data_IF_712022226643
#
_entry.id   IF_712022226643
#
_cell.length_a   1.000
_cell.length_b   1.000
_cell.length_c   1.000
_cell.angle_alpha   90.00
_cell.angle_beta   90.00
_cell.angle_gamma   90.00
#
_symmetry.space_group_name_H-M   'P 1'
#
loop_
_entity.id
_entity.type
_entity.pdbx_description
1 polymer ?
#
# COMPACT_ATOMS: atom_id res chain seq x y z
N UNK A 1 24.81 -41.56 32.58
CA UNK A 1 23.74 -42.06 31.83
C UNK A 1 24.15 -43.51 31.75
N UNK A 2 23.25 -44.40 32.34
CA UNK A 2 23.08 -45.41 31.59
C UNK A 2 23.59 -46.11 29.94
N UNK A 3 24.31 -47.36 30.07
CA UNK A 3 24.15 -48.02 28.78
C UNK A 3 23.05 -48.76 28.27
N UNK A 4 22.23 -48.92 26.95
CA UNK A 4 21.06 -49.16 27.13
C UNK A 4 20.75 -50.94 27.30
N UNK A 5 21.92 -51.85 27.65
CA UNK A 5 21.61 -52.86 28.22
C UNK A 5 21.42 -52.64 29.85
N UNK A 6 22.42 -51.95 30.54
CA UNK A 6 22.46 -51.32 31.84
C UNK A 6 20.48 -50.89 31.77
N UNK A 7 19.78 -49.97 31.19
CA UNK A 7 18.71 -49.87 31.70
C UNK A 7 18.14 -50.34 31.41
N UNK A 8 17.81 -51.36 30.37
CA UNK A 8 16.50 -52.33 30.01
C UNK A 8 16.63 -53.63 31.08
N UNK A 9 17.79 -53.99 31.64
CA UNK A 9 18.05 -54.48 33.19
C UNK A 9 17.75 -53.86 34.36
N UNK A 10 18.04 -53.04 34.56
CA UNK A 10 17.35 -51.96 35.86
C UNK A 10 19.22 -52.11 36.61
N UNK A 11 20.35 -52.55 36.39
CA UNK A 11 21.43 -52.51 36.51
C UNK A 11 22.35 -50.73 36.77
N UNK A 12 23.04 -51.28 37.85
CA UNK A 12 23.70 -49.65 38.24
C UNK A 12 25.17 -49.73 37.00
N UNK A 13 24.47 -49.10 35.86
CA UNK A 13 25.59 -48.62 35.26
C UNK A 13 27.21 -48.07 35.67
N UNK A 14 28.19 -48.19 35.68
CA UNK A 14 29.17 -47.49 36.25
C UNK A 14 30.71 -47.61 35.05
N UNK A 15 30.48 -46.59 34.29
CA UNK A 15 31.73 -46.23 33.41
C UNK A 15 33.06 -45.75 34.34
N UNK A 16 34.41 -45.78 33.84
CA UNK A 16 35.66 -45.77 33.93
C UNK A 16 35.72 -44.75 33.07
N UNK A 17 36.25 -43.76 33.27
CA UNK A 17 37.02 -42.70 32.16
C UNK A 17 38.38 -43.26 31.90
N UNK A 18 39.16 -44.36 31.52
CA UNK A 18 39.31 -45.24 30.93
C UNK A 18 39.55 -46.26 30.02
N UNK A 19 38.05 -46.12 29.86
CA UNK A 19 37.32 -47.50 29.50
C UNK A 19 35.63 -46.93 28.49
N UNK A 20 35.63 -46.95 27.39
CA UNK A 20 34.74 -47.04 26.76
C UNK A 20 33.49 -47.86 27.39
N UNK A 21 33.48 -48.97 28.25
CA UNK A 21 32.95 -50.09 28.40
C UNK A 21 32.64 -49.68 30.17
N UNK A 22 30.61 -50.17 29.77
CA UNK A 22 30.75 -50.07 31.54
C UNK A 22 31.08 -51.39 32.16
N UNK A 23 31.36 -51.47 33.45
CA UNK A 23 31.66 -52.07 34.41
C UNK A 23 31.32 -53.81 34.44
N UNK A 24 29.99 -53.92 34.07
CA UNK A 24 29.04 -55.21 33.95
C UNK A 24 29.06 -55.62 32.75
N UNK A 25 29.72 -54.35 31.57
CA UNK A 25 30.09 -54.99 30.52
C UNK A 25 30.81 -55.59 30.17
N UNK A 26 31.28 -55.28 30.92
CA UNK A 26 33.82 -55.28 30.47
C UNK A 26 33.44 -56.95 31.88
N UNK A 27 32.73 -57.21 32.62
CA UNK A 27 32.37 -58.16 33.06
C UNK A 27 32.10 -59.83 32.34
N UNK A 28 30.84 -58.97 31.32
CA UNK A 28 30.22 -59.96 30.57
C UNK A 28 30.28 -59.98 29.04
N UNK A 29 31.74 -59.37 28.66
CA UNK A 29 32.46 -59.69 27.33
C UNK A 29 31.81 -59.12 26.28
N UNK A 30 30.30 -57.72 26.70
CA UNK A 30 29.37 -57.52 25.44
C UNK A 30 29.86 -56.05 25.31
N UNK A 31 29.35 -55.72 24.25
CA UNK A 31 29.81 -54.87 23.18
C UNK A 31 28.59 -53.29 24.72
N UNK A 32 29.18 -52.06 24.66
CA UNK A 32 28.72 -50.97 25.16
C UNK A 32 28.48 -50.05 24.79
N UNK A 33 27.46 -48.96 24.86
CA UNK A 33 26.87 -48.21 24.16
C UNK A 33 26.54 -46.97 24.73
N UNK A 34 27.51 -46.82 25.92
CA UNK A 34 26.92 -46.24 26.93
C UNK A 34 27.83 -44.26 26.35
N UNK A 35 28.86 -44.39 25.75
CA UNK A 35 29.38 -43.05 25.21
C UNK A 35 28.51 -43.01 23.59
N UNK A 36 28.17 -43.84 23.17
CA UNK A 36 27.66 -43.18 22.03
C UNK A 36 26.35 -42.93 22.63
N UNK A 37 25.49 -42.92 23.38
CA UNK A 37 24.48 -42.59 24.08
C UNK A 37 24.40 -41.51 24.36
N UNK A 38 25.43 -40.89 25.33
CA UNK A 38 25.57 -39.68 25.89
C UNK A 38 26.14 -38.59 24.87
N UNK A 39 27.13 -38.83 24.28
CA UNK A 39 27.20 -38.36 22.52
C UNK A 39 25.90 -37.54 21.86
N UNK A 40 25.14 -38.79 21.42
CA UNK A 40 24.20 -38.33 20.68
C UNK A 40 23.21 -37.83 21.69
N UNK A 41 22.73 -37.77 23.21
CA UNK A 41 22.13 -37.00 23.97
C UNK A 41 22.86 -35.43 23.66
N UNK A 42 24.10 -35.18 24.04
CA UNK A 42 24.58 -33.90 23.84
C UNK A 42 24.38 -33.34 22.43
N UNK A 43 24.56 -33.98 21.49
CA UNK A 43 24.21 -33.66 19.89
C UNK A 43 22.56 -32.95 20.02
N UNK A 44 21.98 -33.98 20.46
CA UNK A 44 20.37 -33.68 20.42
C UNK A 44 20.00 -32.52 21.20
N UNK A 45 20.54 -32.42 22.27
CA UNK A 45 20.32 -31.13 23.28
C UNK A 45 20.79 -29.75 22.31
N UNK A 46 22.04 -30.40 21.58
CA UNK A 46 22.23 -29.26 21.03
C UNK A 46 21.58 -28.57 20.15
N UNK A 47 20.93 -29.27 19.26
CA UNK A 47 20.01 -29.26 17.95
C UNK A 47 18.64 -28.69 18.53
N UNK A 48 18.12 -29.55 19.68
CA UNK A 48 16.96 -28.67 20.63
C UNK A 48 17.12 -27.28 20.89
N UNK A 49 18.51 -26.82 21.56
CA UNK A 49 18.61 -25.37 21.84
C UNK A 49 18.60 -24.44 20.81
N UNK A 50 19.28 -24.77 19.32
CA UNK A 50 19.17 -24.64 18.19
C UNK A 50 17.78 -24.57 17.74
N UNK A 51 16.70 -25.10 17.97
CA UNK A 51 15.76 -25.40 17.12
C UNK A 51 14.71 -24.34 18.20
N UNK A 52 15.12 -24.30 19.83
CA UNK A 52 14.03 -22.99 20.47
C UNK A 52 14.66 -22.08 20.47
N UNK A 53 16.07 -21.72 19.91
CA UNK A 53 16.33 -20.01 19.15
C UNK A 53 16.32 -19.75 18.28
N UNK A 54 16.06 -20.73 16.86
CA UNK A 54 14.95 -20.66 15.83
C UNK A 54 13.67 -20.45 15.89
N UNK A 55 13.07 -20.86 16.71
CA UNK A 55 11.82 -20.68 17.11
C UNK A 55 11.14 -19.55 17.25
N UNK A 56 12.06 -19.08 18.87
CA UNK A 56 11.97 -17.40 19.01
C UNK A 56 12.10 -16.52 18.69
N UNK A 57 13.17 -16.50 17.65
CA UNK A 57 13.53 -15.80 16.09
C UNK A 57 12.54 -15.49 15.34
N UNK A 58 11.76 -16.86 14.93
CA UNK A 58 10.68 -16.72 13.88
C UNK A 58 9.43 -16.10 14.71
N UNK A 59 9.15 -16.36 15.87
CA UNK A 59 7.59 -15.83 16.47
C UNK A 59 8.12 -14.35 16.87
N UNK A 60 9.21 -13.50 17.21
CA UNK A 60 9.82 -12.14 16.80
C UNK A 60 9.00 -11.77 15.37
N UNK A 61 9.87 -12.17 14.33
CA UNK A 61 9.49 -12.06 13.35
C UNK A 61 8.46 -11.89 12.37
N UNK A 62 7.55 -12.71 13.11
CA UNK A 62 6.29 -12.92 12.82
C UNK A 62 5.30 -11.50 13.88
N UNK A 63 5.39 -11.38 15.15
CA UNK A 63 5.08 -10.63 16.00
C UNK A 63 5.45 -9.19 14.70
N UNK A 64 6.76 -9.00 14.02
CA UNK A 64 6.77 -7.51 13.89
C UNK A 64 6.16 -7.48 12.23
N UNK A 65 5.84 -8.93 11.52
CA UNK A 65 5.13 -8.76 10.22
C UNK A 65 3.55 -8.80 10.66
N UNK A 66 2.63 -8.60 11.66
CA UNK A 66 1.56 -8.19 12.31
C UNK A 66 1.43 -7.05 12.69
N UNK A 67 2.48 -6.44 12.79
CA UNK A 67 2.62 -5.15 13.25
C UNK A 67 2.18 -4.04 12.05
N UNK A 68 3.29 -4.90 11.13
CA UNK A 68 3.30 -4.04 9.97
C UNK A 68 1.73 -4.19 8.93
N UNK A 69 1.55 -5.48 9.28
CA UNK A 69 0.07 -5.77 8.31
C UNK A 69 -1.21 -4.88 9.21
N UNK A 70 -0.88 -4.86 9.79
CA UNK A 70 -2.15 -4.12 10.59
C UNK A 70 -1.83 -2.23 9.95
N UNK A 71 -0.49 -2.00 10.77
CA UNK A 71 -0.42 -0.59 10.03
C UNK A 71 -0.88 -0.41 8.43
N UNK A 72 -0.86 -1.50 7.48
CA UNK A 72 -0.90 -1.37 6.64
C UNK A 72 -2.58 -1.51 5.91
N UNK A 73 -2.94 -2.29 6.83
CA UNK A 73 -4.45 -2.43 7.02
C UNK A 73 -5.54 -1.21 7.16
N UNK A 74 -4.99 -0.05 8.43
CA UNK A 74 -4.91 1.11 8.77
C UNK A 74 -5.06 1.88 7.53
N UNK A 75 -4.17 2.02 7.08
CA UNK A 75 -3.45 3.09 6.11
C UNK A 75 -4.40 3.11 5.07
N UNK A 76 -4.89 1.66 4.43
CA UNK A 76 -6.04 1.18 3.44
C UNK A 76 -7.37 1.31 3.66
N UNK A 77 -7.77 1.06 5.04
CA UNK A 77 -9.23 1.91 5.64
C UNK A 77 -9.10 3.36 5.31
N UNK A 78 -8.15 4.04 5.68
CA UNK A 78 -8.07 5.44 5.59
C UNK A 78 -7.94 6.00 4.18
N UNK A 79 -7.47 5.32 3.62
CA UNK A 79 -7.41 5.64 1.53
C UNK A 79 -8.54 5.17 1.19
N UNK A 80 -9.60 4.32 1.71
CA UNK A 80 -10.80 3.96 1.11
C UNK A 80 -12.06 5.04 1.74
N UNK A 81 -12.03 5.39 3.23
CA UNK A 81 -12.83 6.34 3.73
C UNK A 81 -12.89 7.72 2.53
N UNK A 82 -11.09 8.24 2.22
CA UNK A 82 -11.09 9.55 1.63
C UNK A 82 -11.62 9.21 0.08
N UNK A 83 -11.51 8.42 -0.42
CA UNK A 83 -11.27 7.86 -1.78
C UNK A 83 -12.91 8.17 -1.76
N UNK A 84 -13.92 7.73 -0.76
CA UNK A 84 -15.16 7.72 -0.83
C UNK A 84 -15.57 8.99 -0.33
N UNK A 85 -15.13 10.06 0.27
CA UNK A 85 -15.27 11.15 0.41
C UNK A 85 -15.23 12.34 -0.77
N UNK A 86 -14.27 12.17 -1.43
CA UNK A 86 -13.43 12.12 -2.43
C UNK A 86 -14.64 12.41 -3.88
N UNK A 87 -14.96 10.81 -4.08
CA UNK A 87 -16.27 10.64 -4.69
C UNK A 87 -17.48 11.35 -4.63
N UNK A 88 -18.07 11.21 -3.22
CA UNK A 88 -19.28 11.99 -2.56
C UNK A 88 -19.08 13.87 -3.22
N UNK A 89 -18.12 14.21 -3.03
CA UNK A 89 -17.65 15.56 -3.17
C UNK A 89 -17.74 15.81 -4.03
N UNK A 90 -16.90 14.55 -5.66
CA UNK A 90 -17.21 15.13 -6.99
C UNK A 90 -18.32 14.63 -7.58
N UNK A 91 -18.91 13.86 -7.32
CA UNK A 91 -20.80 13.96 -7.59
C UNK A 91 -21.52 14.44 -7.28
N UNK A 92 -21.33 15.59 -6.02
CA UNK A 92 -21.86 16.55 -5.48
C UNK A 92 -21.67 17.91 -6.54
N UNK A 93 -20.39 18.22 -6.70
CA UNK A 93 -19.80 19.56 -7.68
C UNK A 93 -20.42 19.56 -8.87
N UNK A 94 -20.78 17.68 -9.41
CA UNK A 94 -20.92 17.73 -11.11
C UNK A 94 -22.24 17.80 -10.83
N UNK A 95 -23.37 17.71 -9.66
CA UNK A 95 -24.58 17.76 -9.43
C UNK A 95 -25.29 19.35 -9.53
N UNK A 96 -23.91 20.27 -9.07
CA UNK A 96 -24.52 21.68 -9.20
C UNK A 96 -23.94 22.10 -10.07
N UNK A 97 -22.94 21.89 -10.75
CA UNK A 97 -22.81 22.40 -11.86
C UNK A 97 -23.55 22.00 -12.86
N UNK A 98 -24.21 21.12 -13.00
CA UNK A 98 -25.30 20.76 -13.91
C UNK A 98 -26.50 21.06 -14.10
N UNK A 99 -26.97 21.79 -12.43
CA UNK A 99 -28.08 22.68 -11.75
C UNK A 99 -27.80 24.35 -12.26
N UNK A 100 -26.93 24.26 -12.16
CA UNK A 100 -26.20 25.85 -12.94
C UNK A 100 -26.76 26.15 -14.14
N UNK A 101 -25.99 25.27 -15.00
CA UNK A 101 -25.97 25.14 -16.16
C UNK A 101 -27.47 24.85 -16.98
N UNK A 102 -28.86 23.85 -16.01
CA UNK A 102 -29.87 24.32 -16.50
C UNK A 102 -30.72 25.36 -16.61
N UNK A 103 -29.89 25.94 -15.30
CA UNK A 103 -30.78 27.52 -14.71
C UNK A 103 -30.70 28.56 -15.87
N UNK A 104 -28.74 28.71 -16.07
CA UNK A 104 -28.41 29.11 -17.38
C UNK A 104 -29.39 28.89 -18.98
N UNK A 105 -29.71 27.38 -19.05
CA UNK A 105 -30.48 27.01 -19.96
C UNK A 105 -32.12 27.58 -20.28
N UNK A 106 -32.54 27.66 -18.94
CA UNK A 106 -33.84 28.41 -18.42
C UNK A 106 -34.51 29.77 -19.01
N UNK A 107 -33.07 30.56 -19.16
CA UNK A 107 -33.22 31.87 -18.92
C UNK A 107 -32.66 32.61 -20.44
N UNK A 108 -32.25 31.53 -21.39
CA UNK A 108 -31.75 31.33 -22.64
C UNK A 108 -33.04 31.83 -23.94
N UNK A 109 -33.91 31.62 -23.50
CA UNK A 109 -35.26 31.65 -24.24
C UNK A 109 -35.84 33.22 -24.36
N UNK A 110 -35.40 33.65 -22.60
CA UNK A 110 -36.31 35.22 -22.41
C UNK A 110 -35.14 35.99 -22.69
N UNK A 111 -33.82 35.74 -22.40
CA UNK A 111 -32.46 36.46 -23.30
C UNK A 111 -32.03 36.85 -24.80
N UNK A 112 -32.81 35.64 -25.07
CA UNK A 112 -33.12 35.69 -26.93
C UNK A 112 -34.23 36.26 -27.62
N UNK A 113 -35.00 36.24 -26.58
CA UNK A 113 -36.51 37.36 -26.59
C UNK A 113 -36.26 38.83 -26.77
N UNK A 114 -35.09 39.28 -25.71
CA UNK A 114 -34.93 40.23 -25.13
C UNK A 114 -34.15 40.83 -26.42
N UNK A 115 -33.07 40.21 -27.08
CA UNK A 115 -32.10 40.61 -27.87
C UNK A 115 -33.16 40.73 -28.67
N UNK A 116 -33.64 40.00 -29.81
CA UNK A 116 -34.62 40.09 -31.03
C UNK A 116 -35.41 41.27 -30.92
N UNK A 117 -35.81 41.40 -29.76
CA UNK A 117 -36.88 42.79 -29.29
C UNK A 117 -36.26 44.28 -29.67
N UNK A 118 -34.69 44.22 -29.00
CA UNK A 118 -33.82 45.17 -29.38
C UNK A 118 -33.30 45.34 -30.91
N UNK A 119 -33.05 44.04 -30.95
CA UNK A 119 -32.76 44.08 -32.91
C UNK A 119 -33.66 44.33 -33.23
N UNK A 120 -35.02 44.05 -33.19
CA UNK A 120 -35.84 44.93 -33.64
C UNK A 120 -35.92 46.25 -33.85
N UNK A 121 -36.36 47.02 -32.56
CA UNK A 121 -36.02 48.21 -32.20
C UNK A 121 -34.73 49.11 -32.70
N UNK A 122 -33.84 48.71 -33.14
CA UNK A 122 -32.73 48.94 -33.48
C UNK A 122 -32.61 49.18 -34.64
N UNK A 123 -33.13 48.25 -35.62
CA UNK A 123 -33.39 48.12 -37.14
C UNK A 123 -34.33 48.82 -37.50
N UNK A 124 -35.54 49.30 -36.55
CA UNK A 124 -36.19 50.03 -36.56
C UNK A 124 -36.54 51.75 -36.59
N UNK A 125 -35.01 52.24 -35.58
CA UNK A 125 -34.03 53.21 -35.71
C UNK A 125 -33.25 53.48 -36.67
N UNK A 126 -32.95 52.42 -38.05
CA UNK A 126 -31.99 52.46 -38.82
C UNK A 126 -30.79 52.38 -38.78
N UNK A 127 -30.32 51.30 -37.19
CA UNK A 127 -29.23 51.57 -37.14
C UNK A 127 -28.92 49.92 -37.73
N UNK A 128 -27.95 49.42 -38.37
CA UNK A 128 -27.44 48.59 -39.18
C UNK A 128 -26.93 47.25 -38.50
N UNK A 129 -27.09 46.45 -38.32
CA UNK A 129 -26.63 45.06 -38.04
C UNK A 129 -24.98 44.76 -38.01
N UNK A 130 -24.40 45.46 -38.63
CA UNK A 130 -23.41 45.12 -39.63
C UNK A 130 -22.28 46.44 -38.98
N UNK A 131 -22.67 46.26 -37.71
CA UNK A 131 -21.81 47.13 -36.49
C UNK A 131 -20.61 46.77 -36.56
N UNK A 132 -19.44 47.21 -37.84
CA UNK A 132 -18.10 47.11 -37.57
C UNK A 132 -16.96 47.53 -36.39
N UNK A 133 -17.40 46.74 -35.35
CA UNK A 133 -16.70 46.63 -34.16
C UNK A 133 -15.31 47.42 -33.91
N UNK A 134 -14.32 47.60 -34.52
CA UNK A 134 -13.50 47.93 -34.38
C UNK A 134 -13.25 49.22 -35.46
N UNK A 135 -14.12 49.98 -36.00
CA UNK A 135 -14.57 51.31 -36.18
C UNK A 135 -14.96 52.32 -34.92
N UNK A 136 -15.26 51.65 -34.13
CA UNK A 136 -16.29 52.21 -32.85
C UNK A 136 -15.16 52.39 -31.66
N UNK A 137 -13.87 52.27 -31.91
CA UNK A 137 -13.23 52.35 -31.08
C UNK A 137 -13.34 51.23 -29.82
N UNK A 138 -14.01 50.56 -29.77
CA UNK A 138 -14.03 49.08 -28.97
C UNK A 138 -12.98 48.33 -30.11
N UNK A 139 -11.73 48.59 -29.28
CA UNK A 139 -10.81 47.35 -30.42
C UNK A 139 -10.60 45.98 -30.64
N UNK A 140 -10.01 45.71 -31.65
CA UNK A 140 -9.97 43.93 -32.18
C UNK A 140 -10.30 43.19 -30.97
N UNK A 141 -11.31 42.41 -30.79
CA UNK A 141 -11.80 41.53 -29.85
C UNK A 141 -10.65 40.38 -30.51
N UNK A 142 -10.45 40.01 -28.38
CA UNK A 142 -8.83 39.17 -29.15
C UNK A 142 -9.07 37.50 -29.79
N UNK A 143 -8.59 37.46 -30.77
CA UNK A 143 -8.42 36.56 -31.64
C UNK A 143 -8.41 35.00 -30.34
N UNK A 144 -9.40 34.34 -30.69
CA UNK A 144 -10.11 33.24 -29.78
C UNK A 144 -8.49 32.04 -29.92
N UNK A 145 -7.89 32.74 -29.02
CA UNK A 145 -6.38 31.52 -29.36
C UNK A 145 -7.11 30.20 -28.51
N UNK A 146 -7.19 29.46 -29.08
CA UNK A 146 -7.46 28.14 -28.89
C UNK A 146 -6.78 27.50 -27.54
N UNK A 147 -7.46 27.26 -26.52
CA UNK A 147 -7.08 26.54 -25.28
C UNK A 147 -7.28 25.13 -25.79
N UNK A 148 -6.00 24.70 -26.71
CA UNK A 148 -5.84 23.48 -27.25
C UNK A 148 -3.90 23.30 -27.39
N UNK A 149 -3.27 23.13 -25.90
CA UNK A 149 -1.99 22.86 -25.99
C UNK A 149 -1.43 22.35 -24.99
N UNK A 150 -1.85 21.10 -23.81
CA UNK A 150 -1.09 20.95 -22.53
C UNK A 150 0.50 20.34 -23.36
N UNK A 151 1.51 21.11 -22.92
CA UNK A 151 2.66 20.78 -23.22
C UNK A 151 3.43 20.86 -22.04
N UNK A 152 3.89 19.66 -21.45
CA UNK A 152 4.53 18.93 -20.63
C UNK A 152 5.99 19.63 -20.37
N UNK A 153 6.44 19.69 -19.28
CA UNK A 153 8.02 19.55 -18.84
C UNK A 153 9.50 20.14 -19.65
N UNK A 154 10.34 20.80 -19.32
CA UNK A 154 11.40 20.51 -19.01
C UNK A 154 12.08 21.83 -18.03
N UNK A 155 12.32 21.30 -16.67
CA UNK A 155 13.14 20.89 -16.24
C UNK A 155 14.87 21.78 -16.20
N UNK A 156 14.66 22.72 -15.20
CA UNK A 156 16.59 23.31 -14.65
C UNK A 156 17.31 23.49 -16.03
N UNK A 157 17.94 24.83 -15.71
CA UNK A 157 19.46 25.61 -15.72
C UNK A 157 19.79 26.97 -15.44
N UNK A 158 20.28 26.22 -14.27
CA UNK A 158 21.05 26.96 -13.60
C UNK A 158 22.16 27.90 -14.05
N UNK A 159 22.27 29.22 -14.58
CA UNK A 159 23.48 29.60 -15.11
C UNK A 159 24.43 30.33 -14.04
N UNK A 160 25.76 29.70 -14.61
CA UNK A 160 27.15 30.06 -13.86
C UNK A 160 27.39 31.58 -13.55
#
# INVERSE_FOLDING_TARGET
>A
MPCTWCFRKGLKCRMSEKSARCGECVKRGRQCDGVLVSSSLERLSKTEKKLEDDEEAAEEALAKLQEDLSHAVNRLRRIRQIKKKVKERSDEAFRRGIQELDEEDSLLPALNAHEYYVESDLAFMGVTSDADWPSLGLGELPEESGVGETASAAAGSSSS
#
